data_IF_070253468218
#
_entry.id   IF_070253468218
#
_cell.length_a   1.000
_cell.length_b   1.000
_cell.length_c   1.000
_cell.angle_alpha   90.00
_cell.angle_beta   90.00
_cell.angle_gamma   90.00
#
_symmetry.space_group_name_H-M   'P 1'
#
loop_
_entity.id
_entity.type
_entity.pdbx_description
1 polymer ?
#
# COMPACT_ATOMS: atom_id res chain seq x y z
N UNK A 1 36.36 -13.91 22.62
CA UNK A 1 35.47 -13.84 22.35
C UNK A 1 35.26 -12.57 23.55
N UNK A 2 34.39 -11.87 23.10
CA UNK A 2 34.08 -10.76 23.05
C UNK A 2 32.05 -11.29 23.33
N UNK A 3 31.97 -11.27 24.83
CA UNK A 3 30.46 -11.24 25.39
C UNK A 3 29.58 -9.94 25.17
N UNK A 4 28.28 -9.87 24.73
CA UNK A 4 27.32 -9.22 24.46
C UNK A 4 26.58 -8.95 25.49
N UNK A 5 26.28 -8.32 26.03
CA UNK A 5 24.82 -8.45 26.93
C UNK A 5 24.06 -6.76 26.82
N UNK A 6 22.80 -7.00 26.90
CA UNK A 6 21.68 -5.73 26.57
C UNK A 6 21.18 -6.20 27.70
N UNK A 7 21.33 -5.16 28.89
CA UNK A 7 20.07 -5.09 30.40
C UNK A 7 18.91 -4.20 29.95
N UNK A 8 18.02 -4.64 28.65
CA UNK A 8 16.37 -3.71 28.92
C UNK A 8 15.46 -4.78 29.37
N UNK A 9 15.03 -4.43 30.10
CA UNK A 9 13.43 -5.48 30.41
C UNK A 9 12.96 -4.64 29.15
N UNK A 10 12.45 -5.06 28.13
CA UNK A 10 11.44 -4.27 27.19
C UNK A 10 10.01 -4.42 28.43
N UNK A 11 9.59 -3.96 28.80
CA UNK A 11 8.11 -3.58 28.81
C UNK A 11 7.34 -3.70 27.44
N UNK A 12 6.79 -4.93 26.75
CA UNK A 12 5.97 -5.05 25.96
C UNK A 12 4.94 -4.48 26.43
N UNK A 13 4.54 -3.24 25.90
CA UNK A 13 3.73 -2.39 25.65
C UNK A 13 2.31 -2.74 25.03
N UNK A 14 1.63 -3.50 25.29
CA UNK A 14 0.28 -4.69 24.56
C UNK A 14 0.02 -3.25 23.37
N UNK A 15 0.94 -3.13 22.57
CA UNK A 15 -0.17 -2.60 21.09
C UNK A 15 -1.54 -3.34 20.97
N UNK A 16 -2.36 -2.58 21.52
CA UNK A 16 -3.64 -2.95 21.01
C UNK A 16 -3.76 -3.44 19.14
N UNK A 17 -4.51 -5.18 19.93
CA UNK A 17 -4.04 -5.90 18.51
C UNK A 17 -4.76 -5.32 17.45
N UNK A 18 -4.10 -4.69 16.52
CA UNK A 18 -4.95 -4.52 15.64
C UNK A 18 -5.32 -5.83 14.70
N UNK A 19 -6.50 -5.98 14.14
CA UNK A 19 -6.72 -6.62 13.45
C UNK A 19 -5.84 -7.10 12.43
N UNK A 20 -5.10 -8.89 12.38
CA UNK A 20 -3.73 -8.60 11.30
C UNK A 20 -4.31 -9.14 9.89
N UNK A 21 -5.45 -8.53 9.68
CA UNK A 21 -6.34 -8.67 8.06
C UNK A 21 -5.34 -8.08 7.52
N UNK A 22 -4.51 -7.81 6.91
CA UNK A 22 -3.95 -7.19 5.83
C UNK A 22 -4.56 -7.31 4.42
N UNK A 23 -5.25 -6.01 4.01
CA UNK A 23 -5.55 -6.29 2.19
C UNK A 23 -4.41 -6.36 1.53
N UNK A 24 -4.87 -7.15 0.64
CA UNK A 24 -4.02 -7.59 -1.08
C UNK A 24 -5.15 -7.21 -2.04
N UNK A 25 -4.96 -6.28 -2.37
CA UNK A 25 -6.05 -6.06 -3.93
C UNK A 25 -5.20 -6.84 -4.56
N UNK A 26 -4.24 -6.83 -5.13
CA UNK A 26 -3.74 -7.44 -6.21
C UNK A 26 -1.88 -7.77 -5.80
N UNK A 27 -1.13 -7.97 -7.06
CA UNK A 27 0.20 -8.63 -6.86
C UNK A 27 0.96 -7.16 -6.47
N UNK A 28 1.09 -6.10 -6.82
CA UNK A 28 1.83 -4.90 -6.25
C UNK A 28 1.73 -4.24 -4.54
N UNK A 29 0.43 -4.38 -4.03
CA UNK A 29 0.16 -3.24 -3.08
C UNK A 29 -0.16 -4.58 -1.70
N UNK A 30 -0.03 -4.04 -0.43
CA UNK A 30 -0.17 -4.68 0.72
C UNK A 30 -0.38 -3.51 1.43
N UNK A 31 -1.79 -3.30 1.97
CA UNK A 31 -2.18 -1.93 3.14
C UNK A 31 -2.11 -2.76 4.20
N UNK A 32 -1.51 -2.43 4.90
CA UNK A 32 -1.87 -3.02 6.53
C UNK A 32 -2.81 -2.05 7.66
N UNK A 33 -3.30 -2.92 9.00
CA UNK A 33 -4.43 -2.60 9.51
C UNK A 33 -3.74 -0.86 9.99
N UNK A 34 -2.16 -1.31 10.54
CA UNK A 34 -1.40 0.10 10.72
C UNK A 34 -1.53 1.37 9.79
N UNK A 35 -2.52 1.36 8.78
CA UNK A 35 -2.12 2.52 7.58
C UNK A 35 -1.12 1.85 6.82
N UNK A 36 0.03 1.49 7.09
CA UNK A 36 1.33 1.46 6.13
C UNK A 36 0.94 0.59 5.19
N UNK A 37 1.60 0.80 3.91
CA UNK A 37 1.27 0.74 2.63
C UNK A 37 2.50 0.30 2.26
N UNK A 38 2.50 -1.35 1.73
CA UNK A 38 3.67 -1.81 1.24
C UNK A 38 3.53 -1.85 -0.40
N UNK A 39 4.55 -1.42 -1.41
CA UNK A 39 4.42 -1.65 -2.50
C UNK A 39 5.41 -2.20 -3.35
N UNK A 40 5.36 -3.55 -3.86
CA UNK A 40 6.38 -4.00 -4.60
C UNK A 40 6.99 -3.95 -5.64
N UNK A 41 8.22 -3.70 -5.80
CA UNK A 41 8.66 -3.44 -7.14
C UNK A 41 9.62 -4.45 -8.26
N UNK A 42 9.14 -4.83 -9.00
CA UNK A 42 10.05 -5.78 -10.01
C UNK A 42 10.90 -5.51 -10.95
N UNK A 43 11.10 -4.45 -10.95
CA UNK A 43 12.33 -4.18 -11.78
C UNK A 43 13.93 -4.05 -10.42
N UNK A 44 14.57 -4.22 -10.95
CA UNK A 44 15.96 -4.11 -10.31
C UNK A 44 16.54 -2.39 -10.28
N UNK A 45 16.74 -1.82 -9.25
CA UNK A 45 17.60 -0.65 -8.80
C UNK A 45 18.97 -0.58 -9.11
N UNK A 46 20.13 0.21 -9.70
CA UNK A 46 21.04 0.23 -9.59
C UNK A 46 21.48 1.67 -9.84
N UNK A 47 20.18 2.61 -9.61
CA UNK A 47 20.71 4.19 -9.65
C UNK A 47 19.83 5.02 -10.17
N UNK A 48 18.91 4.80 -11.12
CA UNK A 48 18.25 5.05 -11.98
C UNK A 48 16.86 5.35 -11.51
N UNK A 49 16.85 4.83 -10.38
CA UNK A 49 15.52 5.65 -8.91
C UNK A 49 13.92 5.05 -9.47
N UNK A 50 13.82 3.51 -10.12
CA UNK A 50 12.67 2.54 -9.87
C UNK A 50 12.15 2.49 -9.09
N UNK A 51 12.89 2.44 -7.86
CA UNK A 51 12.20 2.13 -6.26
C UNK A 51 11.40 3.31 -5.99
N UNK A 52 11.66 4.71 -6.58
CA UNK A 52 10.95 5.55 -6.44
C UNK A 52 10.12 5.86 -7.27
N UNK A 53 10.20 6.12 -8.56
CA UNK A 53 9.02 6.56 -9.63
C UNK A 53 8.27 5.06 -10.24
N UNK A 54 8.55 4.16 -9.85
CA UNK A 54 7.38 3.17 -10.02
C UNK A 54 6.44 2.99 -9.06
N UNK A 55 6.72 3.19 -7.41
CA UNK A 55 5.75 3.18 -6.33
C UNK A 55 5.24 4.69 -6.43
N UNK A 56 6.03 5.67 -6.88
CA UNK A 56 4.93 7.35 -7.10
C UNK A 56 3.59 6.86 -7.66
N UNK A 57 3.73 6.26 -9.01
CA UNK A 57 2.88 5.79 -9.77
C UNK A 57 1.52 5.00 -9.13
N UNK A 58 1.52 3.90 -8.19
CA UNK A 58 0.66 3.57 -7.32
C UNK A 58 -0.25 4.67 -6.33
N UNK A 59 1.46 5.18 -5.75
CA UNK A 59 0.66 6.22 -4.59
C UNK A 59 0.27 7.29 -5.08
N UNK A 60 0.27 7.69 -6.20
CA UNK A 60 -0.74 8.99 -6.91
C UNK A 60 -2.01 8.55 -6.84
N UNK A 61 -1.99 7.34 -7.73
CA UNK A 61 -3.53 6.92 -8.10
C UNK A 61 -4.33 6.45 -6.99
N UNK A 62 -3.64 5.94 -5.62
CA UNK A 62 -4.40 5.70 -4.71
C UNK A 62 -4.46 6.75 -3.53
N UNK A 63 -3.84 8.05 -3.73
CA UNK A 63 -3.98 8.99 -3.05
C UNK A 63 -3.10 8.95 -1.95
N UNK A 64 -1.87 8.42 -1.56
CA UNK A 64 -1.54 7.99 -0.14
C UNK A 64 -0.21 9.21 0.21
N UNK A 65 -0.06 8.91 1.36
CA UNK A 65 0.78 9.88 2.09
C UNK A 65 1.96 9.01 1.81
N UNK A 66 2.91 9.52 1.39
CA UNK A 66 4.50 8.89 0.99
C UNK A 66 5.14 8.75 2.24
N UNK A 67 5.41 9.20 3.07
CA UNK A 67 5.82 9.29 4.21
C UNK A 67 5.49 7.84 5.28
N UNK A 68 4.35 6.77 4.58
CA UNK A 68 3.64 5.75 4.82
C UNK A 68 3.52 4.58 3.90
N UNK A 69 4.33 5.11 2.75
CA UNK A 69 4.77 3.80 2.07
C UNK A 69 5.87 3.49 2.30
N UNK A 70 6.14 2.09 2.51
CA UNK A 70 7.16 0.99 2.27
C UNK A 70 7.40 -0.02 0.67
N UNK A 71 8.21 0.79 0.46
CA UNK A 71 8.68 -0.08 -0.71
C UNK A 71 9.70 -1.39 -1.06
N UNK A 72 9.30 -2.40 -1.29
CA UNK A 72 10.35 -3.57 -1.07
C UNK A 72 10.12 -4.35 -2.69
N UNK A 73 11.32 -4.67 -2.64
CA UNK A 73 11.57 -5.37 -3.45
C UNK A 73 11.05 -6.70 -3.82
N UNK A 74 10.16 -7.19 -5.30
CA UNK A 74 9.59 -8.22 -4.96
C UNK A 74 9.97 -9.74 -5.43
N UNK A 75 9.48 -10.62 -4.42
CA UNK A 75 10.17 -11.94 -4.56
C UNK A 75 10.18 -12.42 -6.10
N UNK A 76 11.30 -13.17 -6.46
CA UNK A 76 11.37 -13.83 -7.54
C UNK A 76 10.16 -14.88 -7.55
N UNK A 77 9.69 -14.58 -8.34
CA UNK A 77 7.85 -14.92 -9.07
C UNK A 77 6.89 -14.64 -9.99
N UNK A 78 7.73 -15.29 -11.11
CA UNK A 78 7.30 -14.82 -12.14
C UNK A 78 5.83 -15.22 -12.93
N UNK A 79 4.87 -15.72 -12.35
CA UNK A 79 3.69 -15.81 -12.42
C UNK A 79 2.97 -14.66 -11.67
N UNK A 80 3.58 -14.38 -10.48
CA UNK A 80 3.25 -13.30 -10.01
C UNK A 80 2.95 -11.68 -10.43
N UNK A 81 4.72 -11.84 -10.55
CA UNK A 81 4.75 -10.31 -11.45
C UNK A 81 5.55 -10.23 -12.60
N UNK A 82 5.67 -11.17 -13.37
CA UNK A 82 6.08 -10.97 -14.73
C UNK A 82 7.37 -11.25 -14.96
N UNK A 83 7.79 -10.47 -16.00
CA UNK A 83 9.22 -10.43 -15.85
C UNK A 83 10.05 -9.18 -15.04
N UNK A 84 10.92 -9.61 -14.13
CA UNK A 84 11.69 -9.07 -13.27
C UNK A 84 12.71 -8.59 -13.52
N UNK A 85 13.54 -7.29 -13.67
CA UNK A 85 14.46 -6.99 -13.95
C UNK A 85 14.33 -5.59 -14.85
N UNK A 86 15.76 -5.31 -14.90
CA UNK A 86 15.57 -3.95 -15.60
C UNK A 86 16.55 -3.22 -17.09
N UNK A 87 16.18 -3.17 -18.28
CA UNK A 87 16.79 -3.00 -19.40
C UNK A 87 15.92 -2.25 -20.52
N UNK A 88 16.53 -1.34 -21.45
CA UNK A 88 16.13 -0.99 -22.69
C UNK A 88 15.42 -0.14 -22.26
N UNK A 89 15.73 1.29 -21.04
CA UNK A 89 15.02 2.34 -20.40
C UNK A 89 13.52 1.95 -20.88
N UNK A 90 12.81 0.74 -20.21
CA UNK A 90 11.84 0.20 -20.63
C UNK A 90 10.77 0.10 -19.26
N UNK A 91 11.29 0.44 -17.95
CA UNK A 91 10.47 0.04 -16.71
C UNK A 91 9.12 1.11 -16.61
N UNK A 92 9.86 2.26 -17.34
CA UNK A 92 8.23 3.32 -16.72
C UNK A 92 7.52 3.06 -17.83
N UNK A 93 7.88 3.05 -18.57
CA UNK A 93 6.97 2.90 -20.20
C UNK A 93 6.36 1.35 -20.08
N UNK A 94 7.00 0.04 -19.88
CA UNK A 94 6.07 -1.13 -19.22
C UNK A 94 5.42 -0.95 -18.55
N UNK A 95 5.80 -0.27 -17.03
CA UNK A 95 4.68 -0.62 -15.74
C UNK A 95 3.98 0.22 -15.73
N UNK A 96 3.73 1.34 -16.38
CA UNK A 96 3.14 2.53 -15.83
C UNK A 96 1.72 2.27 -15.74
N UNK A 97 1.03 1.56 -17.05
CA UNK A 97 -0.27 1.09 -17.40
C UNK A 97 -1.01 -0.04 -16.11
N UNK A 98 0.03 -0.91 -15.73
CA UNK A 98 -0.31 -1.71 -15.16
C UNK A 98 -0.10 -1.76 -13.80
N UNK A 99 0.65 -0.33 -13.39
CA UNK A 99 0.47 0.34 -11.68
C UNK A 99 -0.54 1.39 -11.28
N UNK A 100 -0.80 1.72 -12.56
CA UNK A 100 -1.99 2.72 -12.49
C UNK A 100 -3.12 2.00 -12.46
N UNK A 101 -3.49 1.32 -12.90
CA UNK A 101 -4.71 -0.14 -13.10
C UNK A 101 -4.48 -0.41 -11.58
N UNK A 102 -3.43 -1.01 -11.27
CA UNK A 102 -3.45 -2.02 -9.52
C UNK A 102 -3.51 -0.83 -8.28
N UNK A 103 -2.82 0.45 -8.81
CA UNK A 103 -3.71 1.41 -7.79
C UNK A 103 -5.06 1.83 -7.88
N UNK A 104 -5.53 2.31 -9.22
CA UNK A 104 -7.10 2.63 -9.13
C UNK A 104 -8.01 1.76 -8.31
N UNK A 105 -8.01 0.01 -8.89
CA UNK A 105 -8.20 -0.95 -8.06
C UNK A 105 -8.25 -1.00 -7.30
N UNK A 106 -7.44 -0.87 -6.13
CA UNK A 106 -6.87 -0.88 -4.89
C UNK A 106 -7.96 0.21 -3.91
N UNK A 107 -7.84 1.56 -4.39
CA UNK A 107 -8.36 2.81 -4.11
C UNK A 107 -10.00 2.15 -4.16
N UNK A 108 -10.32 1.62 -6.04
CA UNK A 108 -12.08 1.77 -5.48
C UNK A 108 -12.38 0.45 -4.56
N UNK A 109 -11.91 -0.20 -4.31
CA UNK A 109 -12.30 -1.41 -3.12
C UNK A 109 -12.37 -0.57 -1.76
N UNK A 110 -11.19 0.09 -1.65
CA UNK A 110 -11.58 0.62 -0.27
C UNK A 110 -12.59 1.70 -0.35
N UNK A 111 -12.77 2.85 -1.14
CA UNK A 111 -14.15 3.66 -1.06
C UNK A 111 -15.24 2.60 -1.29
N UNK A 112 -15.25 1.49 -1.90
CA UNK A 112 -16.53 0.61 -1.62
C UNK A 112 -17.08 -0.21 -0.15
N UNK A 113 -15.61 -0.35 0.53
CA UNK A 113 -15.29 -0.93 1.66
C UNK A 113 -16.19 0.39 2.87
N UNK A 114 -15.54 1.95 2.43
CA UNK A 114 -15.99 3.02 3.47
C UNK A 114 -17.64 3.34 3.21
N UNK A 115 -17.88 3.31 1.59
CA UNK A 115 -19.46 3.66 1.66
C UNK A 115 -19.99 2.36 2.08
N UNK A 116 -19.75 0.97 2.20
CA UNK A 116 -20.70 -0.13 3.07
C UNK A 116 -20.26 0.31 4.29
N UNK A 117 -19.25 0.82 5.11
CA UNK A 117 -19.20 0.33 6.31
C UNK A 117 -20.28 1.87 6.99
N UNK A 118 -20.28 3.13 6.06
CA UNK A 118 -21.16 4.29 6.33
C UNK A 118 -23.00 4.25 5.71
N UNK A 119 -23.04 3.13 5.29
CA UNK A 119 -23.88 3.21 4.56
C UNK A 119 -24.75 4.29 3.65
N UNK A 120 -23.51 4.75 2.84
CA UNK A 120 -23.61 6.14 1.90
C UNK A 120 -23.34 5.26 0.10
N UNK A 121 -23.76 6.63 -0.46
CA UNK A 121 -23.10 5.95 -2.39
C UNK A 121 -21.80 6.13 -1.96
N UNK A 122 -21.16 5.65 -2.66
CA UNK A 122 -19.84 6.02 -2.94
C UNK A 122 -19.29 6.96 -3.82
N UNK A 123 -19.99 7.60 -4.44
CA UNK A 123 -19.90 9.33 -4.72
C UNK A 123 -19.67 10.69 -3.57
N UNK A 124 -20.20 9.66 -2.66
CA UNK A 124 -19.84 10.82 -1.48
C UNK A 124 -18.46 10.51 -0.41
N UNK A 125 -17.94 9.51 -1.23
CA UNK A 125 -16.37 9.17 -0.46
C UNK A 125 -15.59 9.57 -0.96
N UNK A 126 -14.63 10.09 -0.76
CA UNK A 126 -13.26 11.18 -1.28
C UNK A 126 -12.07 10.08 -0.79
N UNK A 127 -11.07 10.09 -1.84
CA UNK A 127 -9.45 9.71 -0.70
C UNK A 127 -9.07 10.78 -0.76
N UNK A 128 -7.99 10.95 0.08
CA UNK A 128 -7.17 11.65 0.32
C UNK A 128 -5.91 11.21 1.66
N UNK A 129 -4.95 10.96 0.92
CA UNK A 129 -3.62 10.98 2.11
C UNK A 129 -3.71 9.47 2.82
N UNK A 130 -3.99 8.34 2.06
CA UNK A 130 -4.34 7.35 2.49
C UNK A 130 -5.48 6.77 3.64
N UNK A 131 -6.39 7.87 3.74
CA UNK A 131 -7.73 8.19 4.31
C UNK A 131 -9.12 8.44 3.20
N UNK A 132 -9.87 7.64 3.33
CA UNK A 132 -11.47 7.77 2.93
C UNK A 132 -11.86 9.26 3.65
N UNK A 133 -12.93 9.86 3.13
CA UNK A 133 -13.49 11.00 3.66
C UNK A 133 -14.85 11.02 3.43
N UNK A 134 -15.59 11.12 3.77
CA UNK A 134 -17.44 11.02 3.87
C UNK A 134 -17.17 12.43 3.79
N UNK A 135 -17.55 13.08 2.12
CA UNK A 135 -18.75 14.29 2.05
C UNK A 135 -19.67 14.70 2.31
N UNK A 136 -20.34 14.05 3.46
CA UNK A 136 -21.92 14.47 4.24
C UNK A 136 -21.04 14.64 5.48
N UNK A 137 -20.72 13.76 6.12
CA UNK A 137 -20.75 13.99 7.33
C UNK A 137 -19.15 14.47 8.22
N UNK A 138 -18.34 14.34 7.16
CA UNK A 138 -16.77 15.07 7.79
C UNK A 138 -16.18 14.12 8.24
N UNK A 139 -16.64 12.76 8.56
CA UNK A 139 -16.01 11.72 8.88
C UNK A 139 -14.90 11.22 7.72
N UNK A 140 -13.93 10.80 8.41
CA UNK A 140 -12.49 9.98 8.17
C UNK A 140 -12.00 8.71 8.31
N UNK A 141 -11.94 7.69 7.77
CA UNK A 141 -11.52 6.47 7.70
C UNK A 141 -10.01 6.30 7.18
N UNK A 142 -9.14 5.81 7.88
CA UNK A 142 -7.20 5.05 7.58
C UNK A 142 -7.97 3.86 6.69
N UNK A 143 -6.97 3.95 5.13
CA UNK A 143 -6.90 2.60 5.24
C UNK A 143 -6.94 1.33 5.68
N UNK A 144 -6.17 1.64 6.68
CA UNK A 144 -5.83 0.20 7.76
C UNK A 144 -7.12 0.21 7.95
N UNK A 145 -7.92 0.86 8.59
CA UNK A 145 -8.79 0.88 9.53
C UNK A 145 -10.27 -0.19 8.44
N UNK A 146 -9.75 0.49 7.00
CA UNK A 146 -11.16 -0.75 6.05
C UNK A 146 -10.74 -2.01 5.54
N UNK A 147 -9.43 -2.22 6.24
CA UNK A 147 -8.66 -3.53 5.21
C UNK A 147 -9.29 -4.37 5.14
N UNK A 148 -9.63 -5.01 6.60
CA UNK A 148 -11.21 -5.90 6.83
C UNK A 148 -12.35 -6.27 5.77
N UNK A 149 -12.57 -5.09 5.79
CA UNK A 149 -14.12 -4.74 4.92
C UNK A 149 -13.68 -4.68 3.14
N UNK A 150 -12.51 -4.14 3.14
CA UNK A 150 -12.28 -4.52 1.50
C UNK A 150 -11.46 -5.67 1.26
N UNK A 151 -10.97 -6.75 2.08
CA UNK A 151 -10.15 -7.69 1.94
C UNK A 151 -11.40 -9.26 1.32
#
# INVERSE_FOLDING_TARGET
>A
VIGFHLPFKNKLLAGNAVSDIAFNPNAWITVRPDNTVTIFVAESEMGQGVWTSLPMIIAEEMELDWSKVQVIQAPVDKDRFGKQGTGGSASIRSSWKKLREAGAVAKEMLLEAAAQKWSIPKGNCDADKGFILNRTSGEKLSYGELCALAA
#
